data_IF_965579427159
#
_entry.id   IF_965579427159
#
_cell.length_a   1.000
_cell.length_b   1.000
_cell.length_c   1.000
_cell.angle_alpha   90.00
_cell.angle_beta   90.00
_cell.angle_gamma   90.00
#
_symmetry.space_group_name_H-M   'P 1'
#
loop_
_entity.id
_entity.type
_entity.pdbx_description
1 polymer ?
#
# COMPACT_ATOMS: atom_id res chain seq x y z
N UNK A 1 10.05 16.72 2.44
CA UNK A 1 9.20 17.65 2.88
C UNK A 1 9.72 17.84 4.68
N UNK A 2 10.63 17.24 4.81
CA UNK A 2 11.58 17.53 5.89
C UNK A 2 11.57 18.79 6.43
N UNK A 3 11.90 20.02 5.18
CA UNK A 3 11.70 21.32 6.16
C UNK A 3 10.74 22.07 6.01
N UNK A 4 9.75 21.41 5.83
CA UNK A 4 8.35 22.90 6.34
C UNK A 4 7.58 21.71 7.68
N UNK A 5 7.36 20.31 7.33
CA UNK A 5 6.34 20.15 8.37
C UNK A 5 7.39 18.66 8.84
N UNK A 6 8.58 18.38 9.10
CA UNK A 6 9.75 17.09 9.66
C UNK A 6 8.99 16.09 8.41
N UNK A 7 9.78 14.80 9.47
CA UNK A 7 9.85 13.29 8.53
C UNK A 7 8.58 13.09 8.58
N UNK A 8 8.45 11.90 7.34
CA UNK A 8 6.81 11.56 6.68
C UNK A 8 5.98 10.86 7.96
N UNK A 9 6.77 10.11 8.65
CA UNK A 9 6.37 9.57 9.81
C UNK A 9 5.36 10.37 10.66
N UNK A 10 6.02 11.48 11.15
CA UNK A 10 6.00 12.31 12.27
C UNK A 10 4.63 13.44 11.76
N UNK A 11 4.79 13.79 10.53
CA UNK A 11 3.90 14.05 9.53
C UNK A 11 2.14 13.35 9.41
N UNK A 12 2.43 12.00 9.32
CA UNK A 12 1.70 11.09 9.18
C UNK A 12 0.87 11.25 10.87
N UNK A 13 1.40 10.77 11.63
CA UNK A 13 0.94 10.42 13.25
C UNK A 13 0.15 12.05 13.35
N UNK A 14 0.90 12.56 13.55
CA UNK A 14 0.12 14.52 13.25
C UNK A 14 -1.13 14.57 12.77
N UNK A 15 -1.57 14.18 11.38
CA UNK A 15 -2.03 13.96 10.78
C UNK A 15 -3.62 13.07 11.36
N UNK A 16 -2.99 12.14 11.83
CA UNK A 16 -4.38 11.07 12.35
C UNK A 16 -4.51 11.42 13.81
N UNK A 17 -3.34 12.05 14.56
CA UNK A 17 -4.36 12.74 16.02
C UNK A 17 -5.40 14.27 15.85
N UNK A 18 -4.77 14.74 14.76
CA UNK A 18 -5.58 16.18 14.44
C UNK A 18 -7.19 15.45 13.75
N UNK A 19 -6.40 15.04 13.13
CA UNK A 19 -8.30 14.18 12.29
C UNK A 19 -9.13 13.17 13.60
N UNK A 20 -8.69 12.83 14.68
CA UNK A 20 -9.49 12.24 15.72
C UNK A 20 -9.94 13.23 16.50
N UNK A 21 -8.95 13.97 16.99
CA UNK A 21 -9.28 15.11 17.73
C UNK A 21 -10.53 16.12 16.95
N UNK A 22 -10.26 16.96 16.11
CA UNK A 22 -11.00 17.66 15.41
C UNK A 22 -11.92 17.18 14.72
N UNK A 23 -12.49 15.71 14.55
CA UNK A 23 -13.46 15.33 14.10
C UNK A 23 -14.28 13.86 14.06
N UNK A 24 -13.38 13.33 15.26
CA UNK A 24 -13.51 12.26 15.90
C UNK A 24 -13.62 10.60 15.01
N UNK A 25 -13.38 11.60 14.06
CA UNK A 25 -12.71 9.98 13.32
C UNK A 25 -11.35 9.35 12.99
N UNK A 26 -11.55 8.02 13.26
CA UNK A 26 -10.55 7.03 12.83
C UNK A 26 -10.07 7.51 11.10
N UNK A 27 -8.63 7.57 11.08
CA UNK A 27 -7.94 7.70 9.81
C UNK A 27 -6.64 6.47 9.37
N UNK A 28 -6.60 5.85 8.31
CA UNK A 28 -5.46 4.93 8.17
C UNK A 28 -5.13 5.70 7.30
N UNK A 29 -3.24 5.83 7.54
CA UNK A 29 -2.12 6.17 6.89
C UNK A 29 -1.13 5.41 6.20
N UNK A 30 -1.02 5.97 4.84
CA UNK A 30 0.27 4.96 4.11
C UNK A 30 0.96 6.35 3.73
N UNK A 31 2.47 5.61 4.11
CA UNK A 31 3.55 6.36 3.60
C UNK A 31 4.87 5.61 2.64
N UNK A 32 5.31 6.43 1.96
CA UNK A 32 6.35 5.78 0.49
C UNK A 32 6.69 6.53 -0.20
N UNK A 33 7.64 5.84 -0.79
CA UNK A 33 8.16 6.88 -2.18
C UNK A 33 7.66 6.99 -3.38
N UNK A 34 6.22 6.35 -3.68
CA UNK A 34 5.45 6.20 -4.61
C UNK A 34 3.89 6.10 -4.31
N UNK A 35 3.21 7.30 -5.00
CA UNK A 35 1.73 7.07 -4.98
C UNK A 35 0.90 5.83 -4.96
N UNK A 36 1.51 4.90 -5.51
CA UNK A 36 1.06 3.26 -5.46
C UNK A 36 1.34 2.87 -4.21
N UNK A 37 2.72 2.71 -3.87
CA UNK A 37 2.94 2.06 -3.00
C UNK A 37 2.24 2.47 -1.85
N UNK A 38 2.15 3.93 -1.23
CA UNK A 38 1.33 4.78 -0.36
C UNK A 38 0.26 3.97 -0.71
N UNK A 39 -0.86 3.75 -1.20
CA UNK A 39 -1.96 3.80 -1.59
C UNK A 39 -2.44 2.00 -0.76
N UNK A 40 -0.89 1.29 -1.00
CA UNK A 40 -1.24 0.03 -0.83
C UNK A 40 -0.92 -0.33 0.99
N UNK A 41 0.18 0.75 1.12
CA UNK A 41 0.08 0.92 2.58
C UNK A 41 -0.97 1.33 3.43
N UNK A 42 -1.70 2.21 3.13
CA UNK A 42 -2.86 2.78 3.46
C UNK A 42 -3.90 1.59 3.32
N UNK A 43 -3.93 0.72 2.44
CA UNK A 43 -4.97 -0.47 2.77
C UNK A 43 -4.77 -1.18 3.64
N UNK A 44 -3.62 -1.78 4.01
CA UNK A 44 -2.86 -2.78 4.67
C UNK A 44 -2.94 -1.83 6.46
N UNK A 45 -2.82 -0.58 6.60
CA UNK A 45 -2.71 0.35 7.53
C UNK A 45 -4.18 0.09 8.35
N UNK A 46 -5.12 -0.49 7.82
CA UNK A 46 -6.74 -0.52 8.18
C UNK A 46 -7.08 -1.60 8.98
N UNK A 47 -7.86 -1.06 10.29
CA UNK A 47 -8.33 -0.48 10.39
C UNK A 47 -7.68 0.60 11.53
N UNK A 48 -7.36 2.32 11.23
CA UNK A 48 -6.87 3.05 12.38
C UNK A 48 -5.65 2.79 12.55
N UNK A 49 -5.04 2.44 11.71
CA UNK A 49 -3.44 2.39 11.89
C UNK A 49 -2.37 3.33 10.71
N UNK A 50 -1.11 2.92 10.83
CA UNK A 50 -0.12 4.04 10.11
C UNK A 50 1.14 2.81 9.46
N UNK A 51 1.16 3.09 8.47
CA UNK A 51 2.08 2.02 8.10
C UNK A 51 3.20 2.74 7.29
N UNK A 52 4.11 3.04 7.35
CA UNK A 52 5.72 3.53 6.75
C UNK A 52 6.43 2.40 5.87
N UNK A 53 6.63 2.57 4.84
CA UNK A 53 7.24 2.13 3.94
C UNK A 53 8.71 2.67 3.92
N UNK A 54 9.90 2.36 3.97
CA UNK A 54 10.86 3.02 4.10
C UNK A 54 11.59 2.44 2.96
N UNK A 55 12.55 3.71 2.11
CA UNK A 55 13.35 3.00 1.12
C UNK A 55 14.24 2.16 1.25
N UNK A 56 14.04 1.22 -0.04
CA UNK A 56 15.01 -0.01 -0.04
C UNK A 56 14.40 -1.08 0.74
N UNK A 57 13.45 -0.79 1.05
CA UNK A 57 12.52 -2.27 1.83
C UNK A 57 10.80 -2.43 1.20
N UNK A 58 10.95 -2.13 0.02
CA UNK A 58 9.71 -2.26 -0.62
C UNK A 58 9.28 -3.79 -1.27
N UNK A 59 10.14 -3.96 -1.83
CA UNK A 59 9.71 -5.69 -2.29
C UNK A 59 9.71 -6.16 -1.10
N UNK A 60 10.42 -6.26 -0.08
CA UNK A 60 10.19 -7.05 1.44
C UNK A 60 8.66 -7.13 1.52
N UNK A 61 8.14 -5.45 2.06
CA UNK A 61 7.21 -5.27 1.98
C UNK A 61 6.11 -5.86 1.01
N UNK A 62 6.20 -5.52 -0.08
CA UNK A 62 4.85 -5.94 -1.29
C UNK A 62 4.86 -7.27 -1.44
N UNK A 63 6.10 -7.90 -1.65
CA UNK A 63 6.31 -9.03 -1.86
C UNK A 63 4.91 -10.37 -1.21
N UNK A 64 4.52 -10.44 0.27
CA UNK A 64 3.56 -11.10 0.65
C UNK A 64 2.52 -10.66 0.44
N UNK A 65 2.12 -9.62 -0.27
CA UNK A 65 1.16 -8.87 -0.09
C UNK A 65 -0.02 -9.81 -1.13
N UNK A 66 -1.47 -9.77 -1.09
CA UNK A 66 -2.22 -9.88 -2.01
C UNK A 66 -2.15 -8.97 -3.17
N UNK A 67 -2.17 -10.09 -4.54
CA UNK A 67 -2.03 -9.02 -6.19
C UNK A 67 -3.74 -8.05 -5.70
N UNK A 68 -4.39 -8.22 -5.04
CA UNK A 68 -5.79 -7.50 -5.35
C UNK A 68 -5.68 -5.99 -4.90
N UNK A 69 -4.25 -6.03 -3.65
CA UNK A 69 -4.21 -4.50 -3.57
C UNK A 69 -3.68 -3.62 -4.71
N UNK A 70 -3.50 -3.75 -5.62
CA UNK A 70 -2.30 -3.39 -6.49
C UNK A 70 -4.00 -2.53 -7.73
N UNK A 71 -3.40 -1.33 -7.48
CA UNK A 71 -4.54 -0.64 -8.50
C UNK A 71 -4.10 -1.52 -10.21
N UNK A 72 -5.37 -0.76 -10.47
CA UNK A 72 -5.60 -1.89 -11.81
C UNK A 72 -5.32 -3.62 -11.80
N UNK A 73 -5.74 -3.85 -11.00
CA UNK A 73 -6.13 -5.39 -10.28
C UNK A 73 -7.52 -5.75 -9.84
N UNK A 74 -8.32 -5.09 -10.81
CA UNK A 74 -10.26 -5.74 -10.45
C UNK A 74 -10.36 -6.89 -10.38
N UNK A 75 -11.92 -7.10 -10.40
CA UNK A 75 -12.32 -8.71 -10.23
C UNK A 75 -12.17 -9.34 -11.44
N UNK A 76 -12.00 -8.94 -12.81
CA UNK A 76 -11.89 -9.43 -13.89
C UNK A 76 -9.88 -10.05 -14.27
N UNK A 77 -9.46 -9.07 -13.54
CA UNK A 77 -7.76 -8.83 -13.46
C UNK A 77 -7.66 -10.34 -12.36
N UNK A 78 -8.10 -10.27 -11.16
CA UNK A 78 -8.03 -10.70 -10.13
C UNK A 78 -8.52 -12.83 -10.73
N UNK A 79 -9.60 -12.62 -11.41
CA UNK A 79 -9.89 -14.21 -11.58
C UNK A 79 -8.78 -14.48 -12.76
N UNK A 80 -8.39 -13.99 -13.57
CA UNK A 80 -7.22 -14.60 -14.53
C UNK A 80 -5.97 -14.91 -13.87
N UNK A 81 -5.87 -13.76 -13.02
CA UNK A 81 -4.15 -14.42 -12.24
C UNK A 81 -4.67 -15.20 -11.45
N UNK A 82 -5.55 -15.70 -10.75
CA UNK A 82 -6.14 -16.95 -10.24
C UNK A 82 -5.58 -18.31 -10.76
N UNK A 83 -6.28 -17.90 -12.14
CA UNK A 83 -6.24 -19.51 -13.47
C UNK A 83 -5.17 -19.69 -13.19
N UNK A 84 -4.13 -19.04 -13.25
CA UNK A 84 -2.57 -18.99 -13.45
C UNK A 84 -1.96 -19.05 -12.40
N UNK A 85 -2.40 -19.29 -11.15
CA UNK A 85 -1.82 -19.61 -9.88
C UNK A 85 -1.46 -18.42 -9.09
N UNK A 86 -1.56 -17.47 -9.40
CA UNK A 86 -0.56 -16.26 -9.33
C UNK A 86 -1.91 -15.46 -7.82
N UNK A 87 -2.00 -15.37 -6.88
CA UNK A 87 -2.11 -14.65 -6.00
C UNK A 87 -1.59 -13.15 -4.79
N UNK A 88 -0.42 -13.63 -4.98
CA UNK A 88 0.43 -12.38 -4.22
C UNK A 88 1.18 -11.54 -5.29
N UNK A 89 1.21 -10.36 -4.65
CA UNK A 89 1.99 -9.31 -5.49
C UNK A 89 3.62 -9.94 -6.27
N UNK A 90 4.90 -10.82 -5.16
CA UNK A 90 5.81 -11.66 -5.32
C UNK A 90 5.49 -12.67 -6.40
N UNK A 91 4.50 -13.08 -6.24
CA UNK A 91 4.11 -14.24 -7.55
C UNK A 91 3.88 -13.71 -9.02
N UNK A 92 2.89 -12.62 -8.90
CA UNK A 92 2.85 -11.58 -10.03
C UNK A 92 4.38 -11.19 -10.67
N UNK A 93 5.21 -10.51 -9.77
CA UNK A 93 6.34 -10.42 -9.99
C UNK A 93 7.65 -11.43 -11.01
N UNK A 94 7.46 -12.70 -10.66
CA UNK A 94 7.89 -13.26 -10.59
C UNK A 94 7.50 -14.21 -12.53
N UNK A 95 6.26 -13.86 -13.38
CA UNK A 95 5.81 -14.21 -14.27
C UNK A 95 6.25 -13.57 -15.05
N UNK A 96 6.15 -13.93 -16.36
CA UNK A 96 6.86 -13.35 -17.47
C UNK A 96 5.80 -12.08 -18.63
N UNK A 97 6.22 -11.21 -18.79
CA UNK A 97 4.62 -10.42 -19.56
C UNK A 97 3.64 -10.84 -20.73
N UNK A 98 4.36 -12.09 -20.90
CA UNK A 98 2.96 -12.54 -21.77
C UNK A 98 1.84 -13.62 -21.40
N UNK A 99 2.08 -13.58 -19.89
CA UNK A 99 1.02 -14.78 -19.29
C UNK A 99 -0.22 -14.54 -18.80
N UNK A 100 -0.69 -13.30 -19.35
CA UNK A 100 -2.04 -12.57 -19.24
C UNK A 100 -2.26 -12.03 -20.62
N UNK A 101 -3.37 -12.76 -21.56
CA UNK A 101 -4.28 -12.26 -22.39
C UNK A 101 -5.52 -11.67 -22.29
#
# INVERSE_FOLDING_TARGET
CTHLFGPPDEIAHAIRRRVKAELGLPISIGVARTKHLAKIASQVAKPDGLVVVEPGTELAFLHDLPVTLMWGVGPATRARLADIGVETIGQLARTHGGALK
#
